data_IF_708474075115
#
_entry.id   IF_708474075115
#
_cell.length_a   1.000
_cell.length_b   1.000
_cell.length_c   1.000
_cell.angle_alpha   90.00
_cell.angle_beta   90.00
_cell.angle_gamma   90.00
#
_symmetry.space_group_name_H-M   'P 1'
#
loop_
_entity.id
_entity.type
_entity.pdbx_description
1 polymer ?
#
# COMPACT_ATOMS: atom_id res chain seq x y z
N UNK A 1 3.94 -12.16 -0.64
CA UNK A 1 5.00 -10.70 -0.47
C UNK A 1 4.90 -10.50 1.54
N UNK A 2 5.68 -10.09 1.41
CA UNK A 2 5.73 -9.20 3.09
C UNK A 2 6.50 -7.97 3.25
N UNK A 3 6.41 -7.27 4.34
CA UNK A 3 6.51 -6.16 4.65
C UNK A 3 8.04 -5.71 4.49
N UNK A 4 9.16 -6.96 4.07
CA UNK A 4 10.27 -6.50 3.72
C UNK A 4 10.60 -6.30 2.08
N UNK A 5 9.68 -6.58 1.55
CA UNK A 5 9.24 -6.77 -0.19
C UNK A 5 8.99 -4.71 -0.65
N UNK A 6 8.36 -3.97 0.41
CA UNK A 6 8.20 -2.52 0.28
C UNK A 6 9.12 -2.47 0.59
N UNK A 7 10.20 -2.46 1.40
CA UNK A 7 11.09 -1.59 2.20
C UNK A 7 12.77 -2.13 0.92
N UNK A 8 12.24 -3.34 0.38
CA UNK A 8 13.28 -3.46 -0.74
C UNK A 8 12.92 -2.92 -2.34
N UNK A 9 11.82 -2.19 -2.55
CA UNK A 9 11.19 -2.07 -3.91
C UNK A 9 11.74 -0.96 -4.36
N UNK A 10 11.92 -0.50 -5.65
CA UNK A 10 12.59 0.70 -6.12
C UNK A 10 11.55 1.44 -6.67
N UNK A 11 10.51 1.24 -6.54
CA UNK A 11 9.06 1.98 -7.34
C UNK A 11 8.09 1.35 -6.30
N UNK A 12 7.81 2.14 -5.06
CA UNK A 12 6.49 2.09 -4.45
C UNK A 12 5.51 3.82 -4.16
N UNK A 13 4.65 3.57 -3.57
CA UNK A 13 3.74 4.45 -3.36
C UNK A 13 3.95 4.57 -2.15
N UNK A 14 3.34 5.38 -1.16
CA UNK A 14 3.34 5.82 0.41
C UNK A 14 1.95 6.84 0.34
N UNK A 15 1.49 5.73 1.52
CA UNK A 15 0.37 6.84 1.91
C UNK A 15 -1.33 6.49 0.82
N UNK A 16 -2.44 7.17 1.40
CA UNK A 16 -3.69 6.62 0.78
C UNK A 16 -3.75 7.47 -0.67
N UNK A 17 -3.09 8.48 -0.97
CA UNK A 17 -3.97 9.53 -2.21
C UNK A 17 -2.75 8.92 -3.20
N UNK A 18 -1.62 9.05 -2.80
CA UNK A 18 -0.70 8.20 -3.73
C UNK A 18 -0.81 6.92 -4.43
N UNK A 19 -0.99 5.70 -3.58
CA UNK A 19 -1.58 4.67 -3.74
C UNK A 19 -3.09 4.09 -4.61
N UNK A 20 -4.58 5.45 -4.54
CA UNK A 20 -5.39 5.73 -5.30
C UNK A 20 -4.99 5.93 -6.14
N UNK A 21 -4.16 6.77 -6.71
CA UNK A 21 -3.60 7.52 -7.93
C UNK A 21 -3.20 6.34 -8.75
N UNK A 22 -2.21 5.95 -8.28
CA UNK A 22 -1.80 4.52 -8.79
C UNK A 22 -2.46 3.44 -9.42
N UNK A 23 -3.39 2.96 -8.62
CA UNK A 23 -4.41 2.51 -8.68
C UNK A 23 -5.47 2.36 -9.66
N UNK A 24 -5.86 3.73 -9.66
CA UNK A 24 -6.68 3.97 -10.94
C UNK A 24 -5.83 4.55 -12.21
N UNK A 25 -4.47 4.97 -12.35
CA UNK A 25 -4.09 5.11 -13.72
C UNK A 25 -3.04 3.83 -13.91
N UNK A 26 -2.45 3.48 -13.42
CA UNK A 26 -1.85 2.13 -13.87
C UNK A 26 -1.94 0.62 -13.13
N UNK A 27 -3.12 0.45 -12.34
CA UNK A 27 -3.41 -0.24 -11.78
C UNK A 27 -2.78 -1.84 -12.10
N UNK A 28 -2.32 -2.25 -13.38
CA UNK A 28 -2.08 -3.05 -13.98
C UNK A 28 -0.36 -2.88 -13.53
N UNK A 29 -0.12 -2.14 -13.21
CA UNK A 29 1.44 -2.38 -12.59
C UNK A 29 1.80 -2.39 -10.95
N UNK A 30 0.68 -2.33 -10.78
CA UNK A 30 0.73 -2.11 -9.22
C UNK A 30 1.01 -3.98 -8.66
N UNK A 31 2.07 -4.23 -8.08
CA UNK A 31 1.90 -5.77 -7.83
C UNK A 31 1.75 -5.94 -6.41
N UNK A 32 0.87 -5.24 -5.39
CA UNK A 32 0.89 -5.95 -4.09
C UNK A 32 0.45 -4.04 -3.49
N UNK A 33 -0.47 -4.24 -2.70
CA UNK A 33 -1.00 -3.31 -2.01
C UNK A 33 -0.77 -3.44 -0.10
N UNK A 34 -0.44 -2.63 0.61
CA UNK A 34 -0.09 -2.88 2.00
C UNK A 34 -1.18 -2.09 2.79
N UNK A 35 -1.94 -2.61 3.72
CA UNK A 35 -2.83 -1.69 4.05
C UNK A 35 -2.69 -2.26 5.90
N UNK A 36 -2.56 -1.54 6.57
CA UNK A 36 -2.34 -1.21 7.76
C UNK A 36 -3.60 -1.41 8.58
N UNK A 37 -3.50 -2.64 9.85
CA UNK A 37 -4.70 -3.00 10.56
C UNK A 37 -5.35 -1.77 11.51
N UNK A 38 -4.70 -1.08 11.56
CA UNK A 38 -5.22 0.29 12.79
C UNK A 38 -5.19 1.71 12.26
N UNK A 39 -5.21 1.68 10.70
CA UNK A 39 -5.45 2.38 9.87
C UNK A 39 -7.27 2.39 10.49
N UNK A 40 -7.92 4.17 10.16
CA UNK A 40 -9.04 3.89 9.40
C UNK A 40 -9.88 3.13 8.69
N UNK A 41 -11.14 2.91 9.41
CA UNK A 41 -11.40 1.97 7.65
C UNK A 41 -11.56 2.67 6.58
N UNK A 42 -12.72 4.06 6.85
CA UNK A 42 -13.46 4.79 5.76
C UNK A 42 -11.76 5.23 4.70
N UNK A 43 -10.66 5.47 5.10
CA UNK A 43 -9.39 5.92 4.74
C UNK A 43 -8.68 4.95 3.70
N UNK A 44 -9.26 2.99 4.48
CA UNK A 44 -8.39 2.32 3.56
C UNK A 44 -9.80 1.38 2.83
N UNK A 45 -10.49 1.55 3.28
CA UNK A 45 -11.86 0.79 2.54
C UNK A 45 -11.69 1.56 0.85
N UNK A 46 -11.29 2.61 0.20
CA UNK A 46 -11.25 2.83 -1.22
C UNK A 46 -10.19 2.01 -1.52
N UNK A 47 -9.21 2.00 -1.06
CA UNK A 47 -7.88 1.45 -1.25
C UNK A 47 -8.33 -0.07 -1.41
N UNK A 48 -8.94 -1.02 -0.42
CA UNK A 48 -8.93 -2.01 -0.33
C UNK A 48 -10.15 -2.62 -1.83
N UNK A 49 -11.11 -1.76 -1.99
CA UNK A 49 -11.95 -1.77 -2.92
C UNK A 49 -11.93 -2.20 -3.94
N UNK A 50 -10.55 -0.88 -4.49
CA UNK A 50 -10.14 -0.94 -6.12
C UNK A 50 -8.83 -1.97 -6.03
N UNK A 51 -8.06 -2.21 -5.34
CA UNK A 51 -7.51 -3.48 -4.98
C UNK A 51 -7.92 -4.85 -5.20
N UNK A 52 -9.06 -4.90 -4.88
CA UNK A 52 -9.90 -6.36 -4.93
C UNK A 52 -10.73 -6.64 -6.35
N UNK A 53 -11.28 -5.45 -6.81
CA UNK A 53 -11.61 -5.24 -8.05
C UNK A 53 -10.93 -5.47 -9.28
N UNK A 54 -9.49 -4.94 -9.30
CA UNK A 54 -8.43 -5.07 -10.24
C UNK A 54 -7.50 -6.65 -9.88
N UNK A 55 -8.15 -7.21 -8.68
CA UNK A 55 -7.45 -8.35 -8.60
C UNK A 55 -6.24 -8.69 -7.50
N UNK A 56 -5.42 -7.37 -7.40
CA UNK A 56 -4.31 -7.18 -6.97
C UNK A 56 -4.14 -7.93 -5.64
N UNK A 57 -3.08 -8.22 -5.05
CA UNK A 57 -3.08 -9.00 -3.91
C UNK A 57 -2.89 -7.95 -2.62
N UNK A 58 -3.35 -8.02 -1.32
CA UNK A 58 -3.42 -7.16 -0.18
C UNK A 58 -2.53 -7.68 0.75
N UNK A 59 -1.25 -6.89 1.38
CA UNK A 59 -0.56 -7.53 2.40
C UNK A 59 -1.04 -6.90 3.55
N UNK A 60 -1.56 -7.48 4.82
CA UNK A 60 -2.11 -6.55 6.12
C UNK A 60 -0.83 -6.63 6.91
N UNK A 61 -0.80 -5.48 7.86
CA UNK A 61 0.68 -4.71 8.27
C UNK A 61 0.09 -4.37 9.35
N UNK A 62 0.11 -5.11 10.92
CA UNK A 62 0.24 -4.74 12.60
C UNK A 62 -0.46 -3.00 12.49
N UNK A 63 0.59 -2.32 12.19
CA UNK A 63 0.54 -0.98 12.46
C UNK A 63 0.89 0.46 10.99
N UNK A 64 0.23 1.22 11.53
CA UNK A 64 0.77 2.60 10.62
C UNK A 64 2.25 2.70 10.94
N UNK A 65 2.65 2.56 12.15
CA UNK A 65 4.11 2.81 12.37
C UNK A 65 4.50 1.69 11.38
N UNK A 66 4.48 0.91 11.76
CA UNK A 66 5.51 -0.44 10.94
C UNK A 66 5.27 0.07 9.42
N UNK A 67 4.51 0.26 9.02
CA UNK A 67 4.28 0.48 7.63
C UNK A 67 5.10 1.76 7.02
N UNK A 68 5.00 2.90 7.71
CA UNK A 68 5.55 4.19 7.88
C UNK A 68 7.29 3.84 7.48
N UNK A 69 7.78 2.88 8.61
CA UNK A 69 8.70 2.20 8.59
C UNK A 69 9.62 1.18 7.46
N UNK A 70 8.92 0.82 7.10
CA UNK A 70 9.24 -0.04 5.94
C UNK A 70 9.37 0.43 4.68
N UNK A 71 8.32 1.81 4.58
CA UNK A 71 8.40 2.51 4.21
C UNK A 71 9.77 3.79 3.87
N UNK A 72 10.73 3.65 4.83
CA UNK A 72 11.90 4.34 4.92
C UNK A 72 11.04 5.98 4.84
N UNK A 73 10.07 6.40 5.88
CA UNK A 73 9.60 7.27 6.35
C UNK A 73 9.33 7.30 8.13
N UNK A 74 9.30 8.73 8.38
CA UNK A 74 9.28 8.93 9.88
C UNK A 74 8.09 8.62 10.52
N UNK A 75 7.23 9.07 10.03
CA UNK A 75 5.77 9.21 10.20
C UNK A 75 5.09 7.79 9.85
N UNK A 76 3.47 7.27 10.56
CA UNK A 76 2.95 6.36 9.90
C UNK A 76 2.33 6.56 8.67
N UNK A 77 2.06 5.41 8.33
CA UNK A 77 0.99 4.97 6.57
C UNK A 77 -0.01 4.80 6.84
N UNK A 78 -1.19 4.50 6.48
CA UNK A 78 -2.27 3.59 6.44
C UNK A 78 -2.10 2.91 5.16
N UNK A 79 -1.82 2.89 3.97
CA UNK A 79 -1.49 2.22 2.96
C UNK A 79 -0.31 2.74 2.18
N UNK A 80 -0.33 1.64 1.81
CA UNK A 80 1.69 1.83 0.52
C UNK A 80 1.03 0.46 -0.04
N UNK A 81 1.67 0.77 -1.59
CA UNK A 81 1.79 -0.35 -2.88
C UNK A 81 3.14 -0.55 -3.31
N UNK A 82 3.39 -1.57 -4.01
CA UNK A 82 5.02 -1.90 -4.88
C UNK A 82 4.36 -1.56 -6.14
N UNK A 83 4.87 -1.00 -6.90
CA UNK A 83 4.71 -0.90 -8.61
C UNK A 83 5.88 -1.33 -9.43
N UNK A 84 5.46 -2.24 -10.38
CA UNK A 84 6.74 -2.62 -11.18
C UNK A 84 7.33 -1.42 -12.17
N UNK A 85 8.81 -1.93 -11.81
CA UNK A 85 9.43 -1.18 -13.10
C UNK A 85 9.10 -0.78 -14.29
#
# INVERSE_FOLDING_TARGET
VSIDDIRQAKKKTIGTNQTLKVLKQSGERVLCVYIARDAESRVTDPVIHLASRQGIEIEWVDTMKQLGKACGIEVGAATASIVAD
#
